data_IF_636997171241
#
_entry.id   IF_636997171241
#
_cell.length_a   1.000
_cell.length_b   1.000
_cell.length_c   1.000
_cell.angle_alpha   90.00
_cell.angle_beta   90.00
_cell.angle_gamma   90.00
#
_symmetry.space_group_name_H-M   'P 1'
#
loop_
_entity.id
_entity.type
_entity.pdbx_description
1 polymer ?
#
# COMPACT_ATOMS: atom_id res chain seq x y z
N UNK A 1 66.72 17.77 5.25
CA UNK A 1 65.75 18.03 4.56
C UNK A 1 65.71 17.25 2.70
N UNK A 2 64.45 16.25 3.06
CA UNK A 2 64.09 16.32 1.27
C UNK A 2 63.17 15.06 1.76
N UNK A 3 61.70 15.14 1.38
CA UNK A 3 60.49 14.36 1.35
C UNK A 3 60.50 14.09 0.12
N UNK A 4 61.02 12.98 -0.21
CA UNK A 4 60.26 12.31 -1.33
C UNK A 4 59.20 11.34 -1.63
N UNK A 5 57.57 11.80 -1.84
CA UNK A 5 56.54 11.40 -1.79
C UNK A 5 56.11 11.43 -2.86
N UNK A 6 56.24 10.17 -4.11
CA UNK A 6 55.51 10.03 -4.91
C UNK A 6 54.85 8.89 -4.82
N UNK A 7 53.65 8.93 -4.76
CA UNK A 7 51.79 8.32 -4.99
C UNK A 7 52.39 7.37 -6.31
N UNK A 8 51.99 6.07 -6.16
CA UNK A 8 52.38 4.93 -6.66
C UNK A 8 50.92 5.11 -6.94
N UNK A 9 49.89 5.67 -8.16
CA UNK A 9 48.44 5.56 -8.52
C UNK A 9 48.41 4.27 -9.25
N UNK A 10 47.85 3.49 -9.41
CA UNK A 10 47.28 2.30 -10.30
C UNK A 10 45.78 2.63 -10.49
N UNK A 11 45.67 3.30 -11.62
CA UNK A 11 44.66 3.86 -12.02
C UNK A 11 44.03 2.21 -13.05
N UNK A 12 43.10 0.85 -12.60
CA UNK A 12 42.87 0.07 -13.33
C UNK A 12 41.58 0.96 -14.23
N UNK A 13 42.15 1.25 -15.69
CA UNK A 13 41.29 1.58 -16.46
C UNK A 13 39.76 0.58 -16.87
N UNK A 14 38.89 1.11 -16.40
CA UNK A 14 37.24 0.43 -16.67
C UNK A 14 37.65 0.22 -18.49
N UNK A 15 37.55 -1.06 -19.38
CA UNK A 15 37.86 -0.90 -20.54
C UNK A 15 36.20 -0.69 -20.94
N UNK A 16 36.03 -0.14 -22.17
CA UNK A 16 34.84 0.11 -22.29
C UNK A 16 34.84 -0.69 -23.35
N UNK A 17 34.31 -1.68 -23.31
CA UNK A 17 33.45 -2.91 -24.66
C UNK A 17 32.17 -2.39 -25.07
N UNK A 18 32.63 -1.40 -26.60
CA UNK A 18 31.46 -1.02 -27.00
C UNK A 18 30.65 -2.18 -27.81
N UNK A 19 30.10 -3.08 -26.98
CA UNK A 19 28.98 -3.91 -27.89
C UNK A 19 28.33 -3.39 -28.77
N UNK A 20 28.18 -3.10 -29.94
CA UNK A 20 27.48 -3.16 -31.34
C UNK A 20 26.25 -3.38 -31.00
N UNK A 21 25.11 -2.54 -30.34
CA UNK A 21 23.74 -3.00 -30.26
C UNK A 21 23.34 -2.84 -32.08
N UNK A 22 22.98 -4.33 -32.44
CA UNK A 22 22.00 -4.38 -34.02
C UNK A 22 20.76 -3.76 -33.57
N UNK A 23 20.17 -3.15 -34.52
CA UNK A 23 18.86 -2.63 -34.72
C UNK A 23 18.11 -3.96 -34.24
N UNK A 24 16.75 -4.04 -33.86
CA UNK A 24 15.89 -4.33 -34.19
C UNK A 24 14.94 -5.39 -35.33
N UNK A 25 14.95 -6.37 -35.53
CA UNK A 25 14.11 -5.87 -37.43
C UNK A 25 13.07 -5.08 -37.18
N UNK A 26 13.04 -4.32 -38.24
CA UNK A 26 12.06 -3.59 -38.44
C UNK A 26 10.33 -4.67 -38.89
N UNK A 27 9.26 -4.41 -38.68
CA UNK A 27 8.23 -5.60 -38.62
C UNK A 27 7.72 -5.18 -39.84
N UNK A 28 7.14 -5.77 -40.54
CA UNK A 28 6.36 -5.45 -41.99
C UNK A 28 5.07 -4.96 -41.71
N UNK A 29 4.59 -4.18 -42.50
CA UNK A 29 3.09 -3.23 -42.18
C UNK A 29 2.21 -4.44 -41.81
N UNK A 30 2.05 -5.48 -43.19
CA UNK A 30 1.11 -6.87 -42.39
C UNK A 30 1.15 -7.18 -41.15
N UNK A 31 2.26 -7.56 -40.27
CA UNK A 31 2.72 -8.28 -38.81
C UNK A 31 2.24 -7.07 -38.10
N UNK A 32 2.17 -5.44 -37.75
CA UNK A 32 2.00 -4.55 -37.31
C UNK A 32 0.15 -4.59 -37.20
N UNK A 33 -0.43 -4.70 -38.68
CA UNK A 33 -1.88 -4.92 -38.31
C UNK A 33 -2.33 -6.12 -38.12
N UNK A 34 -1.50 -7.32 -38.32
CA UNK A 34 -2.33 -8.36 -37.26
C UNK A 34 -2.16 -8.70 -36.02
N UNK A 35 -0.86 -7.83 -35.74
CA UNK A 35 -1.11 -7.66 -33.89
C UNK A 35 -2.05 -6.60 -33.33
N UNK A 36 -2.08 -5.85 -33.99
CA UNK A 36 -3.69 -5.04 -34.00
C UNK A 36 -4.52 -5.29 -33.85
N UNK A 37 -4.52 -6.08 -34.54
CA UNK A 37 -6.16 -6.83 -34.68
C UNK A 37 -6.36 -7.56 -33.81
N UNK A 38 -5.56 -8.60 -33.22
CA UNK A 38 -5.21 -9.83 -32.09
C UNK A 38 -5.39 -9.11 -31.04
N UNK A 39 -4.43 -8.20 -30.85
CA UNK A 39 -5.16 -7.20 -29.46
C UNK A 39 -6.51 -6.58 -29.31
N UNK A 40 -6.77 -5.77 -30.07
CA UNK A 40 -8.36 -5.46 -29.97
C UNK A 40 -9.05 -6.98 -29.56
N UNK A 41 -8.96 -7.96 -30.33
CA UNK A 41 -10.41 -8.78 -30.39
C UNK A 41 -10.29 -9.76 -28.78
N UNK A 42 -8.74 -9.66 -28.50
CA UNK A 42 -8.33 -10.09 -26.88
C UNK A 42 -8.77 -9.62 -26.11
N UNK A 43 -8.90 -8.25 -26.28
CA UNK A 43 -9.21 -7.32 -25.58
C UNK A 43 -11.20 -7.32 -25.19
N UNK A 44 -11.81 -6.95 -26.53
CA UNK A 44 -13.21 -7.36 -26.59
C UNK A 44 -13.64 -8.45 -25.94
N UNK A 45 -12.85 -9.73 -25.70
CA UNK A 45 -13.61 -10.65 -25.63
C UNK A 45 -13.43 -11.21 -24.25
N UNK A 46 -12.35 -10.70 -23.69
CA UNK A 46 -11.72 -10.65 -22.37
C UNK A 46 -13.02 -9.46 -21.33
N UNK A 47 -13.41 -8.46 -21.94
CA UNK A 47 -14.13 -7.30 -21.49
C UNK A 47 -15.75 -8.27 -21.69
N UNK A 48 -16.26 -8.79 -22.49
CA UNK A 48 -17.36 -9.77 -22.81
C UNK A 48 -17.19 -10.60 -21.44
N UNK A 49 -16.23 -11.62 -20.96
CA UNK A 49 -15.96 -12.50 -20.47
C UNK A 49 -16.54 -12.12 -18.51
N UNK A 50 -15.54 -10.93 -18.89
CA UNK A 50 -16.02 -10.33 -17.56
C UNK A 50 -17.74 -9.70 -17.26
N UNK A 51 -18.17 -9.11 -18.56
CA UNK A 51 -19.23 -8.62 -18.14
C UNK A 51 -20.72 -9.82 -17.97
N UNK A 52 -20.49 -10.62 -18.44
CA UNK A 52 -21.11 -12.48 -18.18
C UNK A 52 -20.84 -13.18 -17.23
N UNK A 53 -19.72 -12.61 -16.83
CA UNK A 53 -19.19 -13.09 -15.01
C UNK A 53 -20.16 -12.35 -14.18
N UNK A 54 -19.99 -11.00 -14.16
CA UNK A 54 -20.93 -10.57 -13.05
C UNK A 54 -22.59 -10.47 -13.33
N UNK A 55 -23.11 -10.53 -14.64
CA UNK A 55 -24.38 -10.99 -14.32
C UNK A 55 -24.84 -11.98 -14.11
N UNK A 56 -23.96 -13.48 -14.45
CA UNK A 56 -24.52 -14.41 -13.89
C UNK A 56 -23.91 -14.70 -12.09
N UNK A 57 -23.15 -13.84 -11.61
CA UNK A 57 -23.06 -13.57 -10.24
C UNK A 57 -24.40 -12.68 -9.45
N UNK A 58 -25.07 -11.73 -10.28
CA UNK A 58 -25.83 -11.12 -10.09
C UNK A 58 -26.86 -12.11 -10.31
N UNK A 59 -27.69 -13.02 -11.06
CA UNK A 59 -28.73 -14.06 -10.92
C UNK A 59 -28.64 -14.95 -9.72
N UNK A 60 -27.22 -15.21 -9.43
CA UNK A 60 -27.04 -16.18 -8.48
C UNK A 60 -27.65 -15.48 -7.22
N UNK A 61 -27.33 -14.02 -6.95
CA UNK A 61 -27.91 -13.49 -5.48
C UNK A 61 -29.46 -12.92 -5.86
N UNK A 62 -29.92 -13.17 -6.66
CA UNK A 62 -31.31 -12.45 -6.51
C UNK A 62 -32.24 -13.92 -5.80
N UNK A 63 -32.14 -14.37 -4.85
CA UNK A 63 -33.08 -14.87 -4.44
C UNK A 63 -33.94 -14.12 -3.45
N UNK A 64 -35.10 -13.59 -3.90
CA UNK A 64 -35.74 -12.79 -3.31
C UNK A 64 -36.82 -13.23 -1.86
N UNK A 65 -36.35 -13.48 -0.98
CA UNK A 65 -37.21 -13.16 0.35
C UNK A 65 -36.58 -12.56 1.86
N UNK A 66 -36.72 -12.05 1.73
CA UNK A 66 -36.42 -11.42 3.20
C UNK A 66 -36.92 -9.14 3.07
N UNK A 67 -38.18 -8.81 2.59
CA UNK A 67 -39.08 -8.19 3.18
C UNK A 67 -38.21 -7.35 4.18
N UNK A 68 -37.74 -5.75 4.24
CA UNK A 68 -38.18 -4.98 5.19
C UNK A 68 -37.83 -3.20 5.13
N UNK A 69 -38.38 -2.41 3.90
CA UNK A 69 -38.61 -0.94 3.94
C UNK A 69 -39.07 -0.64 5.89
N UNK A 70 -38.52 0.41 6.09
CA UNK A 70 -40.02 1.10 6.77
C UNK A 70 -38.46 2.55 7.14
N UNK A 71 -38.27 3.44 6.61
CA UNK A 71 -38.82 4.42 6.39
C UNK A 71 -39.17 5.72 8.03
N UNK A 72 -38.06 6.38 8.42
CA UNK A 72 -38.60 7.94 8.63
C UNK A 72 -37.94 7.95 10.31
N UNK A 73 -37.47 8.94 10.02
CA UNK A 73 -37.33 9.72 10.75
C UNK A 73 -37.71 9.76 12.83
N UNK A 74 -36.76 10.09 13.48
CA UNK A 74 -37.28 11.33 15.07
C UNK A 74 -38.07 10.31 16.17
N UNK A 75 -36.23 10.55 17.03
CA UNK A 75 -36.69 11.45 18.48
C UNK A 75 -36.01 11.45 18.81
N UNK A 76 -35.65 12.97 19.07
CA UNK A 76 -35.26 13.91 20.08
C UNK A 76 -35.39 13.12 20.79
N UNK A 77 -34.73 13.13 22.51
CA UNK A 77 -34.51 13.47 23.43
C UNK A 77 -32.91 13.38 24.34
N UNK A 78 -33.40 15.33 24.24
CA UNK A 78 -32.50 15.67 25.17
C UNK A 78 -32.39 15.70 26.45
N UNK A 79 -30.82 15.80 27.24
CA UNK A 79 -30.63 15.48 28.41
C UNK A 79 -29.25 15.79 28.77
N UNK A 80 -29.01 17.46 28.49
CA UNK A 80 -28.21 17.62 29.50
C UNK A 80 -28.58 17.96 31.07
N UNK A 81 -28.03 18.23 32.32
CA UNK A 81 -27.47 18.73 33.33
C UNK A 81 -26.26 18.42 33.49
N UNK A 82 -25.17 19.60 33.45
CA UNK A 82 -24.64 20.43 34.47
C UNK A 82 -24.50 20.01 36.24
N UNK A 83 -22.88 19.83 36.20
CA UNK A 83 -22.30 20.45 37.19
C UNK A 83 -20.90 19.90 37.81
N UNK A 84 -19.65 20.82 37.72
CA UNK A 84 -18.05 20.33 37.28
C UNK A 84 -18.04 20.31 39.01
N UNK A 85 -16.76 19.80 38.66
CA UNK A 85 -15.39 19.54 39.79
C UNK A 85 -14.25 19.87 38.68
N UNK A 86 -13.36 20.70 39.34
CA UNK A 86 -12.33 21.15 39.13
C UNK A 86 -11.16 20.29 39.47
N UNK A 87 -9.96 19.59 39.45
CA UNK A 87 -8.58 19.70 40.07
C UNK A 87 -8.37 17.84 40.76
N UNK A 88 -7.14 17.66 39.82
CA UNK A 88 -6.00 17.20 40.18
C UNK A 88 -6.03 15.70 41.09
N UNK A 89 -6.15 14.60 41.64
CA UNK A 89 -4.75 13.85 41.54
C UNK A 89 -4.62 12.76 41.70
N UNK A 90 -3.67 12.41 41.13
CA UNK A 90 -2.97 10.75 41.73
C UNK A 90 -4.34 9.62 42.48
N UNK A 91 -4.39 8.54 42.03
CA UNK A 91 -4.63 7.34 42.65
C UNK A 91 -4.13 6.02 41.89
N UNK A 92 -2.89 5.56 42.00
CA UNK A 92 -2.43 4.73 41.94
C UNK A 92 -3.51 3.20 42.82
N UNK A 93 -4.06 2.12 42.05
CA UNK A 93 -3.73 0.74 42.63
C UNK A 93 -4.80 0.04 42.43
N UNK A 94 -4.50 -1.20 41.81
CA UNK A 94 -5.59 -2.46 41.63
C UNK A 94 -7.02 -2.27 40.75
N UNK A 95 -6.85 -3.22 39.81
CA UNK A 95 -7.59 -4.50 39.97
C UNK A 95 -8.04 -4.84 38.31
N UNK A 96 -7.58 -5.88 38.03
CA UNK A 96 -7.89 -6.73 36.97
C UNK A 96 -9.45 -5.97 36.27
N UNK A 97 -9.62 -7.08 34.96
CA UNK A 97 -11.01 -6.62 34.03
C UNK A 97 -11.27 -5.32 33.16
N UNK A 98 -10.50 -5.35 32.02
CA UNK A 98 -10.95 -4.60 31.37
C UNK A 98 -10.78 -5.07 29.26
N UNK A 99 -11.85 -5.60 29.48
CA UNK A 99 -12.29 -5.72 27.90
C UNK A 99 -10.98 -6.32 26.85
N UNK A 100 -11.89 -7.24 25.71
CA UNK A 100 -11.42 -7.28 24.41
C UNK A 100 -10.99 -6.10 23.95
N UNK A 101 -10.44 -4.86 23.97
CA UNK A 101 -8.96 -3.75 23.55
C UNK A 101 -8.95 -4.47 22.70
N UNK A 102 -9.41 -4.71 21.58
CA UNK A 102 -8.00 -5.18 20.51
C UNK A 102 -6.76 -4.78 20.62
N UNK A 103 -5.72 -5.05 21.27
CA UNK A 103 -4.40 -4.92 21.22
C UNK A 103 -3.95 -3.84 20.14
N UNK A 104 -4.33 -2.88 18.98
CA UNK A 104 -3.80 -1.91 17.86
C UNK A 104 -2.68 -2.49 18.13
N UNK A 105 -1.53 -2.84 17.77
CA UNK A 105 -0.27 -3.09 17.55
C UNK A 105 0.26 -1.50 17.02
N UNK A 106 1.12 -0.98 18.08
CA UNK A 106 1.33 0.13 17.87
C UNK A 106 2.22 0.18 17.08
N UNK A 107 2.37 0.64 15.84
CA UNK A 107 3.64 0.56 14.51
C UNK A 107 4.63 1.47 15.26
N UNK A 108 5.62 0.87 15.44
CA UNK A 108 7.14 2.16 16.14
C UNK A 108 7.73 2.36 15.20
N UNK A 109 8.46 3.32 15.10
CA UNK A 109 9.64 4.09 13.80
C UNK A 109 10.68 2.84 13.86
N UNK A 110 11.13 2.38 12.96
CA UNK A 110 11.67 1.19 12.30
C UNK A 110 11.36 -0.49 12.37
N UNK A 111 9.77 -0.10 13.05
CA UNK A 111 9.36 -1.38 12.44
C UNK A 111 8.97 -1.96 11.37
N UNK A 112 9.45 -3.22 10.96
CA UNK A 112 9.00 -3.61 9.03
C UNK A 112 7.78 -3.66 9.17
N UNK A 113 7.14 -3.26 8.28
CA UNK A 113 5.47 -3.01 7.89
C UNK A 113 5.60 -3.62 6.33
N UNK A 114 4.50 -4.84 6.23
CA UNK A 114 3.89 -4.89 5.28
C UNK A 114 2.91 -4.00 4.73
N UNK A 115 2.50 -3.64 3.21
CA UNK A 115 1.22 -2.43 2.97
C UNK A 115 0.35 -3.63 2.57
N UNK A 116 -1.06 -3.23 3.07
CA UNK A 116 -2.16 -4.11 2.46
C UNK A 116 -3.12 -3.30 1.95
N UNK A 117 -2.82 -2.39 0.76
CA UNK A 117 -3.59 -1.38 0.24
C UNK A 117 -2.48 -0.66 -1.03
N UNK A 118 -2.62 -0.24 -2.09
CA UNK A 118 -2.41 0.53 -3.20
C UNK A 118 -1.53 -0.37 -4.10
N UNK A 119 -0.62 0.35 -4.83
CA UNK A 119 0.49 -0.04 -6.03
C UNK A 119 1.51 -0.83 -5.04
N UNK A 120 1.87 -0.88 -3.79
CA UNK A 120 3.00 -1.46 -3.14
C UNK A 120 2.47 -2.40 -2.34
N UNK A 121 0.75 -3.19 -2.67
CA UNK A 121 0.72 -4.23 -2.06
C UNK A 121 1.01 -5.42 -1.94
N UNK A 122 1.11 -6.12 -0.74
CA UNK A 122 2.25 -7.00 -0.21
C UNK A 122 3.66 -7.13 -0.26
N UNK A 123 4.25 -6.09 -0.77
CA UNK A 123 5.56 -5.23 -0.42
C UNK A 123 5.84 -4.98 1.42
N UNK A 124 6.93 -5.40 0.99
CA UNK A 124 7.35 -5.35 3.12
C UNK A 124 8.72 -4.18 2.53
N UNK A 125 8.33 -3.67 3.92
CA UNK A 125 9.14 -2.13 3.59
C UNK A 125 9.63 -1.88 5.52
N UNK A 126 10.53 -0.81 5.64
CA UNK A 126 10.92 -0.41 7.02
C UNK A 126 9.97 0.97 7.30
N UNK A 127 9.31 0.44 8.15
CA UNK A 127 8.94 2.82 8.45
C UNK A 127 9.64 3.09 9.44
N UNK A 128 10.04 4.48 8.35
CA UNK A 128 11.07 5.75 8.75
C UNK A 128 10.71 6.84 10.14
N UNK A 129 9.48 7.08 9.31
CA UNK A 129 8.79 7.83 10.05
C UNK A 129 6.94 7.95 10.12
N UNK A 130 6.58 7.95 11.63
CA UNK A 130 4.80 7.92 11.33
C UNK A 130 4.41 9.19 11.81
N UNK A 131 3.91 9.92 11.18
CA UNK A 131 3.07 11.31 11.55
C UNK A 131 1.53 10.96 12.13
N UNK A 132 1.56 11.02 13.33
CA UNK A 132 0.06 10.78 13.88
C UNK A 132 -1.20 12.14 13.75
N UNK A 133 -0.26 12.99 12.97
CA UNK A 133 -1.08 14.05 12.88
C UNK A 133 -1.90 14.56 11.94
N UNK A 134 -1.05 13.79 10.82
CA UNK A 134 -1.48 13.60 9.14
C UNK A 134 -1.99 12.61 8.37
N UNK A 135 -1.83 11.04 9.22
CA UNK A 135 -2.20 10.09 9.31
C UNK A 135 -1.20 9.59 8.35
N UNK A 136 0.04 9.90 7.84
CA UNK A 136 0.62 9.71 7.09
C UNK A 136 1.91 8.71 7.92
N UNK A 137 2.69 7.94 7.00
CA UNK A 137 3.90 7.19 7.75
C UNK A 137 4.86 6.87 6.23
N UNK A 138 6.32 7.63 6.28
CA UNK A 138 6.84 7.19 5.14
C UNK A 138 7.62 5.90 5.49
N UNK A 139 7.46 5.06 4.57
CA UNK A 139 8.17 3.77 4.66
C UNK A 139 9.18 3.53 3.45
N UNK A 140 10.47 2.81 3.70
CA UNK A 140 11.74 2.30 3.37
C UNK A 140 11.25 0.75 2.14
N UNK A 141 10.72 1.42 1.09
CA UNK A 141 10.90 -0.17 0.24
C UNK A 141 12.11 -0.24 -0.29
N UNK A 142 12.23 -1.82 -0.93
CA UNK A 142 13.34 -2.14 -1.35
C UNK A 142 12.35 -3.12 -2.72
N UNK A 143 12.71 -2.05 -3.86
CA UNK A 143 12.16 -2.62 -5.08
C UNK A 143 13.20 -2.38 -6.35
N UNK A 144 12.86 -3.98 -6.49
CA UNK A 144 14.58 -4.31 -7.63
C UNK A 144 15.79 -4.17 -7.03
N UNK A 145 16.43 -4.08 -5.78
CA UNK A 145 16.86 -3.73 -4.98
C UNK A 145 17.55 -2.59 -5.23
N UNK A 146 16.74 -1.46 -5.23
CA UNK A 146 16.64 -0.14 -4.62
C UNK A 146 16.03 0.12 -3.45
N UNK A 147 16.12 1.21 -3.09
CA UNK A 147 15.86 1.87 -1.86
C UNK A 147 14.94 2.96 -2.40
N UNK A 148 13.53 2.93 -2.05
CA UNK A 148 12.34 3.72 -2.53
C UNK A 148 11.49 4.74 -1.09
N UNK A 149 12.02 5.53 -0.98
CA UNK A 149 10.66 6.31 0.48
C UNK A 149 9.38 6.41 -0.37
N UNK A 150 8.04 6.10 0.29
CA UNK A 150 6.81 6.36 0.25
C UNK A 150 6.23 6.55 1.10
N UNK A 151 5.77 7.55 0.83
CA UNK A 151 4.50 8.31 2.09
C UNK A 151 3.33 7.82 2.01
N UNK A 152 2.95 6.58 2.68
CA UNK A 152 1.22 6.14 2.68
C UNK A 152 0.73 6.32 3.95
N UNK A 153 -0.79 5.87 3.62
CA UNK A 153 -1.49 6.20 4.69
C UNK A 153 -1.41 4.88 5.79
N UNK A 154 -1.32 5.45 6.89
CA UNK A 154 -1.35 4.40 8.21
C UNK A 154 -2.70 3.39 8.20
N UNK A 155 -3.68 3.48 7.50
CA UNK A 155 -4.07 2.54 7.13
C UNK A 155 -4.60 1.79 5.90
N UNK A 156 -3.24 1.67 5.24
CA UNK A 156 -2.85 1.02 4.17
C UNK A 156 -1.68 -0.10 4.81
N UNK A 157 -0.81 0.02 5.96
CA UNK A 157 0.11 -0.77 6.25
C UNK A 157 -0.47 -1.47 7.89
N UNK A 158 0.32 -2.60 8.01
CA UNK A 158 0.18 -2.84 8.59
C UNK A 158 1.21 -3.92 9.58
N UNK A 159 1.85 -3.85 10.52
CA UNK A 159 2.84 -4.56 11.18
C UNK A 159 3.21 -6.07 10.52
N UNK A 160 4.11 -6.45 10.52
CA UNK A 160 4.53 -8.03 9.81
C UNK A 160 4.74 -8.98 10.82
N UNK A 161 3.44 -9.54 10.53
CA UNK A 161 2.73 -10.99 11.68
C UNK A 161 3.68 -11.97 11.19
N UNK A 162 5.08 -12.53 11.48
CA UNK A 162 5.57 -13.80 11.05
C UNK A 162 4.48 -14.65 12.03
#
# INVERSE_FOLDING_TARGET
>A
MKRDFIIGGAFLGFIYLKKQIKKPKPIDEVDMEAIFKQAKVEQENADKAFEEEQKNAAVISSNPNSELESDVSKTIVDSKPKRGSRKTSNQLAVTEEASPAKKIPKLATGSTVRIISGTFLGFTGTLKKLSRKTKMATVHLTIFGKENIVDLDISEIAPETN
#
